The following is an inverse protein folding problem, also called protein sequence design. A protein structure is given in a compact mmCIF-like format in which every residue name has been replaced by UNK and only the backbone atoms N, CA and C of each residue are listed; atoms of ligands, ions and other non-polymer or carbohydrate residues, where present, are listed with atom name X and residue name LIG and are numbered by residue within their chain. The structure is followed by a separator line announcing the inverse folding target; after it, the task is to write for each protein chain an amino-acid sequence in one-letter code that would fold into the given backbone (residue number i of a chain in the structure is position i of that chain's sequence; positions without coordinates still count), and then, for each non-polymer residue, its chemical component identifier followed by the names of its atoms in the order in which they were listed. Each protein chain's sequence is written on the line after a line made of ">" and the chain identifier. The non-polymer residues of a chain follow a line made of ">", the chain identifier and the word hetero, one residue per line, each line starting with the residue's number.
data_IF_402674001815
#
_entry.id   IF_402674001815
#
_cell.length_a   1.000
_cell.length_b   1.000
_cell.length_c   1.000
_cell.angle_alpha   90.00
_cell.angle_beta   90.00
_cell.angle_gamma   90.00
#
_symmetry.space_group_name_H-M   'P 1'
#
loop_
_entity.id
_entity.type
_entity.pdbx_description
1 polymer ?
#
# COMPACT_ATOMS: atom_id res chain seq x y z
N UNK A 1 -19.75 -1.33 13.63
CA UNK A 1 -18.91 0.07 14.22
C UNK A 1 -17.71 0.44 13.07
N UNK A 2 -16.90 -0.21 12.88
CA UNK A 2 -15.82 -0.25 12.51
C UNK A 2 -15.83 -0.12 11.02
N UNK A 3 -16.23 -1.40 10.51
CA UNK A 3 -16.52 -1.21 8.56
C UNK A 3 -17.32 -0.27 8.30
N UNK A 4 -18.32 0.76 8.59
CA UNK A 4 -18.87 1.68 8.05
C UNK A 4 -17.55 2.86 8.39
N UNK A 5 -17.09 3.35 9.27
CA UNK A 5 -16.14 4.10 9.67
C UNK A 5 -14.66 3.91 8.15
N UNK A 6 -14.08 2.44 8.44
CA UNK A 6 -13.62 2.25 7.16
C UNK A 6 -14.19 2.87 5.76
N UNK A 7 -15.08 2.07 5.21
CA UNK A 7 -15.24 2.35 3.75
C UNK A 7 -16.04 3.96 3.80
N UNK A 8 -16.24 4.55 4.98
CA UNK A 8 -16.14 6.13 4.19
C UNK A 8 -15.16 6.79 4.72
N UNK A 9 -14.19 6.51 5.14
CA UNK A 9 -12.81 7.82 5.17
C UNK A 9 -11.63 6.98 4.66
N UNK A 10 -11.94 5.81 4.89
CA UNK A 10 -10.25 4.98 4.33
C UNK A 10 -10.57 4.27 2.63
N UNK A 11 -10.39 4.88 1.32
CA UNK A 11 -10.35 4.70 0.34
C UNK A 11 -9.15 4.19 -0.64
N UNK A 12 -8.40 4.30 0.15
CA UNK A 12 -6.74 3.97 -0.30
C UNK A 12 -5.92 4.16 0.26
N UNK A 13 -4.84 3.23 0.22
CA UNK A 13 -3.64 2.87 0.52
C UNK A 13 -2.40 2.58 -0.18
N UNK A 14 -1.44 3.40 -0.65
CA UNK A 14 -0.13 3.28 -0.87
C UNK A 14 0.64 3.07 -0.02
N UNK A 15 1.91 1.84 -0.40
CA UNK A 15 2.95 1.45 0.68
C UNK A 15 4.35 2.05 0.18
N UNK A 16 5.36 2.49 0.71
CA UNK A 16 7.16 2.48 0.35
C UNK A 16 7.80 1.89 1.35
N UNK A 17 9.05 1.36 0.91
CA UNK A 17 10.30 1.26 1.63
C UNK A 17 11.03 1.75 0.43
N UNK A 18 12.49 2.75 0.97
CA UNK A 18 13.41 2.30 0.49
C UNK A 18 14.43 1.13 0.19
N UNK A 19 14.00 0.05 1.26
CA UNK A 19 14.60 -0.84 1.64
C UNK A 19 14.40 -2.16 0.20
N UNK A 20 15.57 -1.99 -0.67
CA UNK A 20 14.79 -3.07 -2.12
C UNK A 20 14.41 -4.51 -1.10
N UNK A 21 15.54 -4.78 0.07
CA UNK A 21 15.60 -6.32 0.29
C UNK A 21 13.50 -6.58 1.05
N UNK A 22 13.49 -5.73 1.81
CA UNK A 22 11.74 -5.46 2.70
C UNK A 22 11.14 -5.20 0.97
N UNK A 23 11.46 -4.46 0.42
CA UNK A 23 10.04 -4.77 -0.82
C UNK A 23 9.86 -6.52 -1.51
N UNK A 24 11.31 -6.79 -1.56
CA UNK A 24 11.07 -7.92 -2.36
C UNK A 24 10.34 -9.06 -1.21
N UNK A 25 10.76 -8.85 0.03
CA UNK A 25 9.93 -10.06 1.33
C UNK A 25 8.55 -9.51 1.45
N UNK A 26 8.44 -8.45 1.51
CA UNK A 26 7.07 -8.17 1.43
C UNK A 26 5.88 -8.00 0.22
N UNK A 27 6.68 -7.94 -0.91
CA UNK A 27 5.97 -8.44 -2.15
C UNK A 27 5.81 -9.91 -2.40
N UNK A 28 6.72 -10.70 -1.91
CA UNK A 28 6.20 -12.26 -1.72
C UNK A 28 4.93 -12.26 -1.12
N UNK A 29 5.48 -11.89 0.49
CA UNK A 29 4.34 -12.02 1.62
C UNK A 29 2.65 -11.62 1.12
N UNK A 30 2.72 -10.46 0.19
CA UNK A 30 1.23 -10.06 -0.25
C UNK A 30 0.92 -10.94 -1.28
N UNK A 31 1.84 -11.30 -2.29
CA UNK A 31 1.28 -11.81 -3.35
C UNK A 31 0.62 -13.41 -2.78
N UNK A 32 0.85 -14.05 -1.81
CA UNK A 32 0.64 -15.43 -1.40
C UNK A 32 -0.63 -15.01 -0.77
N UNK A 33 -0.94 -13.61 -0.35
CA UNK A 33 -2.38 -13.00 0.07
C UNK A 33 -3.37 -12.58 -1.03
N UNK A 34 -2.67 -13.09 -2.45
CA UNK A 34 -3.83 -12.28 -3.08
C UNK A 34 -3.90 -10.96 -3.01
N UNK A 35 -3.03 -9.79 -2.32
CA UNK A 35 -2.77 -8.76 -2.02
C UNK A 35 -2.16 -8.03 -3.54
N UNK A 36 -2.51 -7.35 -4.13
CA UNK A 36 -1.38 -6.83 -4.72
C UNK A 36 -0.26 -5.96 -3.97
N UNK A 37 1.02 -6.03 -4.75
CA UNK A 37 2.30 -5.81 -3.84
C UNK A 37 2.81 -4.47 -3.54
N UNK A 38 1.97 -3.65 -4.39
CA UNK A 38 2.55 -2.12 -4.98
C UNK A 38 2.94 -1.74 -4.21
N UNK A 39 4.34 -1.50 -4.21
CA UNK A 39 5.22 -1.05 -2.98
C UNK A 39 6.08 -0.06 -3.58
N UNK A 40 6.13 1.37 -3.30
CA UNK A 40 6.68 2.26 -4.28
C UNK A 40 8.01 2.05 -3.31
N UNK A 41 9.40 2.88 -4.00
CA UNK A 41 10.66 3.12 -3.45
C UNK A 41 11.23 4.18 -2.84
N UNK A 42 9.89 5.05 -2.48
CA UNK A 42 10.09 6.67 -2.08
C UNK A 42 8.54 7.33 -1.72
N UNK A 43 8.55 7.86 -0.94
CA UNK A 43 7.54 8.21 -0.06
C UNK A 43 6.58 8.93 -1.11
N UNK A 44 7.18 9.88 -2.00
CA UNK A 44 6.64 10.76 -3.03
C UNK A 44 5.82 9.97 -4.07
N UNK A 45 6.66 8.98 -4.23
CA UNK A 45 6.18 8.05 -5.46
C UNK A 45 4.86 7.48 -4.78
N UNK A 46 4.64 7.06 -3.41
CA UNK A 46 3.76 6.24 -3.16
C UNK A 46 2.15 7.48 -2.98
N UNK A 47 2.74 8.72 -2.64
CA UNK A 47 1.90 9.65 -1.95
C UNK A 47 1.61 10.42 -3.84
N UNK A 48 2.36 9.86 -4.50
CA UNK A 48 1.71 10.37 -5.91
C UNK A 48 0.21 8.91 -6.93
N UNK A 49 0.78 8.06 -6.10
CA UNK A 49 -0.32 6.92 -6.44
C UNK A 49 -1.57 7.33 -5.74
N UNK A 50 -1.89 8.50 -4.62
CA UNK A 50 -3.05 8.26 -3.95
C UNK A 50 -3.78 9.20 -5.12
N UNK A 51 -4.87 8.59 -5.44
CA UNK A 51 -5.87 10.22 -5.96
C UNK A 51 -6.53 10.24 -4.87
N UNK A 52 -6.50 11.85 -5.65
CA UNK A 52 -7.08 12.77 -4.67
C UNK A 52 -8.55 12.61 -4.21
N UNK A 53 -9.08 12.53 -3.06
CA UNK A 53 -10.50 12.62 -2.81
C UNK A 53 -11.32 13.46 -3.86
#
# INVERSE_FOLDING_TARGET
>A
MVKGVVERHYHDVTRYTASTFLRMKLGEALAKRQIAPNISGTEAEAKAQLTKP
#
